data_IF_345338115578
#
_entry.id   IF_345338115578
#
_cell.length_a   1.000
_cell.length_b   1.000
_cell.length_c   1.000
_cell.angle_alpha   90.00
_cell.angle_beta   90.00
_cell.angle_gamma   90.00
#
_symmetry.space_group_name_H-M   'P 1'
#
loop_
_entity.id
_entity.type
_entity.pdbx_description
1 polymer ?
#
# COMPACT_ATOMS: atom_id res chain seq x y z
N UNK A 1 -14.46 5.39 13.28
CA UNK A 1 -13.89 6.12 11.69
C UNK A 1 -12.96 7.00 12.05
N UNK A 2 -11.96 7.27 11.74
CA UNK A 2 -11.04 8.82 11.94
C UNK A 2 -11.56 9.09 10.57
N UNK A 3 -11.79 10.83 10.54
CA UNK A 3 -11.76 11.40 10.25
C UNK A 3 -10.72 11.78 8.63
N UNK A 4 -9.68 10.18 8.14
CA UNK A 4 -8.55 10.74 7.45
C UNK A 4 -9.25 10.11 5.86
N UNK A 5 -10.19 9.46 6.10
CA UNK A 5 -10.73 9.26 4.41
C UNK A 5 -11.70 10.21 3.76
N UNK A 6 -11.59 10.19 2.14
CA UNK A 6 -11.70 11.12 1.38
C UNK A 6 -13.35 11.36 1.34
N UNK A 7 -14.28 10.30 1.66
CA UNK A 7 -15.56 10.65 1.88
C UNK A 7 -16.51 9.55 2.87
N UNK A 8 -16.87 10.53 3.76
CA UNK A 8 -17.62 10.33 5.00
C UNK A 8 -18.86 9.60 4.92
N UNK A 9 -18.90 7.87 5.10
CA UNK A 9 -20.18 7.79 4.76
C UNK A 9 -21.47 7.91 6.44
N UNK A 10 -21.77 8.18 6.15
CA UNK A 10 -23.08 8.62 7.86
C UNK A 10 -23.08 6.88 8.71
N UNK A 11 -23.61 6.18 7.98
CA UNK A 11 -23.35 4.73 8.19
C UNK A 11 -21.95 3.97 8.43
N UNK A 12 -22.20 3.56 9.48
CA UNK A 12 -21.27 3.21 10.32
C UNK A 12 -21.43 1.04 10.70
N UNK A 13 -19.85 0.22 10.51
CA UNK A 13 -20.25 -0.64 10.71
C UNK A 13 -18.79 -1.33 11.03
N UNK A 14 -19.21 -2.03 12.51
CA UNK A 14 -17.72 -2.63 13.01
C UNK A 14 -17.18 -3.81 12.01
N UNK A 15 -17.49 -4.20 11.68
CA UNK A 15 -17.04 -5.16 10.49
C UNK A 15 -16.04 -4.73 9.57
N UNK A 16 -16.37 -3.47 8.43
CA UNK A 16 -15.97 -2.79 7.60
C UNK A 16 -14.84 -1.75 8.27
N UNK A 17 -15.05 -1.72 9.37
CA UNK A 17 -13.96 -1.00 10.45
C UNK A 17 -12.91 -2.38 10.97
N UNK A 18 -12.97 -2.96 11.13
CA UNK A 18 -11.90 -4.39 11.60
C UNK A 18 -11.25 -4.63 10.32
N UNK A 19 -12.06 -4.54 9.12
CA UNK A 19 -11.41 -5.21 7.26
C UNK A 19 -10.39 -4.72 7.16
N UNK A 20 -10.31 -2.65 7.37
CA UNK A 20 -9.61 -1.63 6.59
C UNK A 20 -8.28 -1.52 7.88
N UNK A 21 -8.83 -2.00 8.91
CA UNK A 21 -7.44 -2.04 10.30
C UNK A 21 -6.88 -3.25 9.44
N UNK A 22 -7.48 -4.10 9.16
CA UNK A 22 -6.24 -5.27 8.96
C UNK A 22 -5.79 -5.30 7.67
N UNK A 23 -6.59 -4.78 6.89
CA UNK A 23 -5.97 -4.52 5.26
C UNK A 23 -5.11 -3.24 5.33
N UNK A 24 -5.23 -2.08 5.84
CA UNK A 24 -4.18 -0.98 6.33
C UNK A 24 -3.08 -1.19 6.68
N UNK A 25 -2.85 -2.42 7.62
CA UNK A 25 -1.73 -2.93 8.25
C UNK A 25 -0.80 -3.91 7.78
N UNK A 26 -1.14 -4.64 6.70
CA UNK A 26 -0.17 -5.74 5.62
C UNK A 26 -0.39 -5.44 4.49
N UNK A 27 -1.42 -4.45 3.09
CA UNK A 27 -1.06 -4.22 2.08
C UNK A 27 0.32 -3.79 1.80
N UNK A 28 0.49 -2.92 2.28
CA UNK A 28 1.91 -1.65 1.80
C UNK A 28 2.92 -3.01 1.81
N UNK A 29 3.59 -3.46 2.97
CA UNK A 29 4.67 -4.21 3.44
C UNK A 29 4.75 -5.72 2.02
N UNK A 30 3.38 -6.04 1.70
CA UNK A 30 2.92 -6.96 0.60
C UNK A 30 3.40 -6.46 -0.68
N UNK A 31 3.13 -5.59 -1.20
CA UNK A 31 3.02 -4.93 -2.28
C UNK A 31 4.92 -4.51 -2.45
N UNK A 32 5.39 -3.69 -1.12
CA UNK A 32 6.96 -3.52 -1.30
C UNK A 32 7.98 -4.71 -1.58
N UNK A 33 7.16 -5.71 -1.11
CA UNK A 33 7.66 -6.86 -0.75
C UNK A 33 8.04 -7.50 -2.63
N UNK A 34 6.18 -7.84 -3.24
CA UNK A 34 6.52 -8.23 -4.36
C UNK A 34 7.64 -6.70 -5.51
N UNK A 35 7.24 -5.61 -5.51
CA UNK A 35 8.23 -4.70 -5.69
C UNK A 35 9.34 -5.14 -5.77
N UNK A 36 10.29 -5.53 -4.50
CA UNK A 36 11.34 -5.84 -4.62
C UNK A 36 11.54 -7.20 -5.50
N UNK A 37 10.87 -8.10 -5.03
CA UNK A 37 10.77 -9.42 -5.42
C UNK A 37 10.86 -9.13 -7.30
N UNK A 38 10.48 -8.19 -7.93
CA UNK A 38 10.97 -8.42 -9.57
C UNK A 38 11.82 -7.17 -10.05
N UNK A 39 12.29 -6.56 -9.07
CA UNK A 39 13.64 -5.40 -8.88
C UNK A 39 14.99 -5.89 -9.70
N UNK A 40 15.48 -7.13 -9.01
CA UNK A 40 16.78 -7.70 -9.61
C UNK A 40 16.59 -8.14 -10.82
N UNK A 41 15.66 -8.91 -10.89
CA UNK A 41 15.64 -9.21 -12.88
C UNK A 41 15.72 -8.14 -13.97
N UNK A 42 14.76 -7.09 -13.17
CA UNK A 42 15.12 -6.07 -14.37
C UNK A 42 16.43 -5.30 -14.33
N UNK A 43 17.29 -5.11 -12.74
CA UNK A 43 18.33 -4.40 -12.83
C UNK A 43 19.35 -5.17 -13.42
N UNK A 44 19.30 -6.43 -12.84
CA UNK A 44 20.39 -7.18 -14.40
C UNK A 44 20.35 -7.35 -15.48
N UNK A 45 19.28 -7.25 -15.98
CA UNK A 45 18.92 -7.48 -17.65
C UNK A 45 19.45 -6.13 -18.15
N UNK A 46 18.78 -5.28 -17.42
CA UNK A 46 18.70 -3.61 -18.31
C UNK A 46 20.52 -3.02 -17.83
N UNK A 47 20.66 -2.93 -16.78
CA UNK A 47 21.93 -2.45 -16.04
C UNK A 47 20.99 -1.30 -15.20
N UNK A 48 22.26 -0.62 -14.44
CA UNK A 48 21.62 0.63 -13.67
C UNK A 48 20.66 1.60 -14.39
N UNK A 49 21.55 2.29 -15.08
CA UNK A 49 21.11 3.35 -16.06
C UNK A 49 19.85 3.01 -16.96
N UNK A 50 19.51 2.40 -17.67
CA UNK A 50 18.28 1.92 -18.14
C UNK A 50 17.35 1.34 -17.31
N UNK A 51 17.27 0.53 -16.16
CA UNK A 51 17.00 0.37 -15.47
C UNK A 51 15.84 1.49 -14.48
N UNK A 52 16.77 2.89 -14.37
CA UNK A 52 16.63 4.06 -13.04
C UNK A 52 15.53 4.63 -14.29
N UNK A 53 16.28 4.58 -15.83
CA UNK A 53 15.14 5.54 -16.96
C UNK A 53 13.83 5.07 -17.03
N UNK A 54 13.53 3.56 -16.91
CA UNK A 54 12.54 3.01 -17.00
C UNK A 54 11.50 3.08 -15.91
N UNK A 55 11.86 3.03 -14.80
CA UNK A 55 11.31 3.32 -13.55
C UNK A 55 10.76 4.46 -13.29
N UNK A 56 11.66 5.41 -13.69
CA UNK A 56 11.43 6.73 -13.45
C UNK A 56 10.33 7.24 -15.03
N UNK A 57 10.09 6.60 -16.09
CA UNK A 57 9.05 6.84 -17.11
C UNK A 57 7.64 6.04 -16.46
N UNK A 58 7.99 4.67 -16.31
CA UNK A 58 6.92 3.99 -15.56
C UNK A 58 6.42 4.20 -14.23
N UNK A 59 7.19 4.56 -12.97
CA UNK A 59 6.13 4.92 -11.49
C UNK A 59 6.63 6.53 -11.09
N UNK A 60 8.06 7.19 -11.89
CA UNK A 60 7.78 8.46 -11.77
C UNK A 60 6.88 9.34 -12.21
N UNK A 61 7.08 9.47 -13.39
CA UNK A 61 5.87 10.25 -14.31
C UNK A 61 4.85 9.65 -14.18
N UNK A 62 3.90 8.78 -13.62
CA UNK A 62 2.71 9.00 -13.07
C UNK A 62 2.48 9.36 -11.89
N UNK A 63 3.46 8.70 -11.15
CA UNK A 63 3.74 9.25 -9.71
C UNK A 63 3.11 10.99 -9.94
N UNK A 64 4.31 11.57 -10.57
CA UNK A 64 4.10 13.53 -10.47
C UNK A 64 2.79 14.05 -11.07
N UNK A 65 2.33 13.13 -12.45
CA UNK A 65 1.01 13.36 -12.81
C UNK A 65 -0.29 12.97 -11.68
N UNK A 66 0.01 12.06 -11.38
CA UNK A 66 -1.02 11.73 -9.88
C UNK A 66 -1.06 12.63 -8.70
N UNK A 67 0.10 13.30 -8.23
CA UNK A 67 0.20 14.56 -7.46
C UNK A 67 -0.36 15.45 -7.83
N UNK A 68 -0.11 15.65 -9.26
CA UNK A 68 -0.17 17.23 -9.18
C UNK A 68 -1.28 17.10 -9.80
N UNK A 69 -2.01 16.52 -10.65
CA UNK A 69 -3.53 16.52 -10.88
C UNK A 69 -4.13 16.33 -10.45
N UNK A 70 -4.30 15.49 -9.90
CA UNK A 70 -5.57 14.38 -8.73
C UNK A 70 -5.29 14.38 -7.69
N UNK A 71 -4.14 14.81 -6.45
CA UNK A 71 -4.13 15.05 -5.18
C UNK A 71 -4.90 15.79 -4.93
N UNK A 72 -4.91 16.93 -5.03
CA UNK A 72 -5.61 18.25 -4.89
C UNK A 72 -6.59 18.29 -4.65
N UNK A 73 -7.69 17.81 -5.80
CA UNK A 73 -8.78 17.29 -5.96
C UNK A 73 -9.35 16.44 -5.11
N UNK A 74 -8.28 15.18 -4.45
CA UNK A 74 -8.79 14.32 -3.15
C UNK A 74 -8.98 15.37 -1.85
N UNK A 75 -7.80 15.96 -1.83
CA UNK A 75 -7.97 17.62 -0.41
C UNK A 75 -8.86 17.79 -0.55
N UNK A 76 -9.00 18.79 -1.68
CA UNK A 76 -10.32 19.46 -1.46
C UNK A 76 -11.67 18.41 -1.24
N UNK A 77 -11.90 17.22 -1.89
CA UNK A 77 -13.12 16.20 -1.55
C UNK A 77 -13.39 16.23 0.02
N UNK A 78 -11.53 15.38 0.67
CA UNK A 78 -11.99 15.37 2.13
C UNK A 78 -12.08 16.49 2.62
N UNK A 79 -11.88 18.00 2.40
CA UNK A 79 -11.87 19.39 3.18
C UNK A 79 -13.68 19.25 3.16
N UNK A 80 -14.39 19.18 1.82
CA UNK A 80 -15.75 19.23 1.85
C UNK A 80 -16.42 18.17 3.24
N UNK A 81 -15.78 16.92 2.53
CA UNK A 81 -16.51 15.88 3.36
C UNK A 81 -16.48 16.24 5.06
N UNK A 82 -15.46 16.89 5.51
CA UNK A 82 -15.65 17.35 6.89
C UNK A 82 -16.28 18.76 7.49
N UNK A 83 -16.30 18.99 6.66
CA UNK A 83 -17.43 20.79 6.13
C UNK A 83 -16.45 21.59 6.88
N UNK A 84 -14.93 21.40 6.36
CA UNK A 84 -14.45 22.53 6.81
C UNK A 84 -14.25 23.66 5.76
N UNK A 85 -13.73 25.13 6.27
CA UNK A 85 -13.87 25.98 5.94
C UNK A 85 -13.34 25.53 4.42
N UNK A 86 -13.79 25.78 3.16
CA UNK A 86 -13.30 26.10 1.29
C UNK A 86 -13.48 27.26 0.90
N UNK A 87 -12.07 27.85 -0.11
CA UNK A 87 -11.91 29.13 -0.68
C UNK A 87 -12.64 29.42 -1.26
N UNK A 88 -13.32 30.25 -2.19
CA UNK A 88 -13.73 30.63 -3.29
C UNK A 88 -13.58 30.00 -4.43
N UNK A 89 -11.84 29.72 -5.05
CA UNK A 89 -11.68 29.03 -5.94
C UNK A 89 -10.53 28.04 -5.55
N UNK A 90 -10.88 27.02 -6.39
CA UNK A 90 -9.90 26.04 -6.69
C UNK A 90 -8.30 26.05 -6.31
N UNK A 91 -7.83 27.47 -7.34
CA UNK A 91 -6.64 27.98 -7.21
C UNK A 91 -6.34 28.63 -5.93
N UNK A 92 -6.96 28.76 -5.70
CA UNK A 92 -6.91 29.35 -3.91
C UNK A 92 -6.93 28.08 -2.84
N UNK A 93 -7.38 27.26 -2.65
CA UNK A 93 -7.32 25.72 -2.15
C UNK A 93 -6.22 25.57 -2.51
N UNK A 94 -5.66 25.15 -3.43
CA UNK A 94 -4.52 24.54 -4.10
C UNK A 94 -3.46 25.13 -3.06
N UNK A 95 -3.00 26.62 -3.42
CA UNK A 95 -1.85 27.78 -2.92
C UNK A 95 -2.22 27.26 -1.47
N UNK A 96 -3.32 27.69 -1.16
CA UNK A 96 -2.87 28.25 0.63
C UNK A 96 -3.27 26.59 1.02
N UNK A 97 -4.35 25.79 0.89
CA UNK A 97 -4.01 24.62 1.74
C UNK A 97 -3.53 23.37 1.36
N UNK A 98 -3.90 23.20 -0.46
CA UNK A 98 -3.45 21.95 -0.20
C UNK A 98 -1.68 21.97 -0.40
N UNK A 99 -0.76 22.88 -0.79
CA UNK A 99 0.60 22.94 -0.66
C UNK A 99 1.49 23.40 0.48
N UNK A 100 0.35 23.77 1.87
CA UNK A 100 0.60 24.17 3.02
C UNK A 100 -0.12 23.37 3.92
N UNK A 101 -0.93 23.19 4.73
CA UNK A 101 -1.11 22.50 5.82
C UNK A 101 -1.98 21.24 5.42
N UNK A 102 -2.63 21.13 4.47
CA UNK A 102 -3.72 20.19 3.92
C UNK A 102 -2.76 19.20 2.67
N UNK A 103 -1.32 19.28 2.81
CA UNK A 103 -0.51 18.57 1.82
C UNK A 103 -0.85 16.96 2.27
N UNK A 104 -1.17 16.60 0.83
CA UNK A 104 -1.42 15.00 0.71
C UNK A 104 -1.42 14.58 -0.51
N UNK A 105 -0.93 13.27 -0.72
CA UNK A 105 -0.11 12.36 -1.84
C UNK A 105 -1.59 11.91 -2.53
N UNK A 106 -2.64 11.67 -1.30
CA UNK A 106 -3.57 10.45 -1.82
C UNK A 106 -2.52 9.28 -2.04
N UNK A 107 -3.46 8.58 -2.69
CA UNK A 107 -2.36 6.85 -3.04
C UNK A 107 -1.43 7.03 -3.64
N UNK A 108 -1.24 7.75 -4.38
CA UNK A 108 0.10 7.91 -5.20
C UNK A 108 1.47 7.94 -4.23
N UNK A 109 1.27 8.45 -2.50
CA UNK A 109 2.42 8.07 -1.81
C UNK A 109 3.83 7.62 -1.84
N UNK A 110 2.74 6.35 -2.53
CA UNK A 110 3.71 4.93 -2.35
C UNK A 110 4.88 4.76 -4.00
N UNK A 111 3.77 5.20 -4.71
CA UNK A 111 4.87 5.49 -5.78
C UNK A 111 6.33 6.51 -5.77
N UNK A 112 6.29 7.23 -5.18
CA UNK A 112 6.80 8.45 -4.58
C UNK A 112 8.22 7.40 -3.65
N UNK A 113 7.35 6.81 -2.56
CA UNK A 113 8.52 5.95 -1.24
C UNK A 113 9.42 5.08 -2.52
N UNK A 114 8.17 3.94 -3.49
CA UNK A 114 9.10 3.36 -4.37
C UNK A 114 9.89 3.61 -5.14
N UNK A 115 9.68 4.62 -5.72
CA UNK A 115 11.24 5.53 -6.83
C UNK A 115 11.79 5.89 -5.57
N UNK A 116 12.00 6.38 -4.63
CA UNK A 116 13.01 5.84 -3.96
C UNK A 116 14.01 5.13 -3.43
N UNK A 117 13.06 3.57 -3.28
CA UNK A 117 13.62 2.41 -2.77
C UNK A 117 14.23 2.02 -4.33
N UNK A 118 13.80 2.50 -5.49
CA UNK A 118 14.78 1.37 -6.87
C UNK A 118 15.46 2.52 -7.15
N UNK A 119 15.65 4.14 -6.53
CA UNK A 119 16.72 4.49 -6.57
C UNK A 119 18.09 3.85 -5.74
N UNK A 120 17.53 3.61 -4.56
CA UNK A 120 18.77 3.19 -3.47
C UNK A 120 19.31 1.65 -3.98
N UNK A 121 18.08 0.88 -4.27
CA UNK A 121 18.27 -0.09 -4.91
C UNK A 121 19.66 -0.20 -6.18
N UNK A 122 19.78 0.55 -6.97
CA UNK A 122 20.23 0.39 -8.15
C UNK A 122 21.37 1.20 -7.88
N UNK A 123 21.56 1.75 -6.89
CA UNK A 123 22.99 2.23 -5.71
C UNK A 123 23.59 0.93 -5.47
N UNK A 124 22.59 0.99 -4.28
CA UNK A 124 23.46 -0.47 -3.82
C UNK A 124 23.94 -1.59 -4.73
N UNK A 125 23.01 -1.80 -5.56
CA UNK A 125 22.85 -3.31 -6.24
C UNK A 125 22.15 -4.27 -5.69
N UNK A 126 22.09 -5.44 -6.37
CA UNK A 126 20.80 -6.68 -6.38
C UNK A 126 22.13 -7.43 -4.85
N UNK A 127 21.27 -8.38 -4.07
CA UNK A 127 22.06 -9.59 -3.32
C UNK A 127 22.69 -9.73 -4.68
N UNK A 128 24.42 -10.45 -3.98
CA UNK A 128 24.92 -11.20 -4.62
C UNK A 128 24.95 -12.40 -4.90
N UNK A 129 24.96 -13.18 -4.14
CA UNK A 129 24.46 -14.15 -3.63
C UNK A 129 23.32 -14.85 -2.89
N UNK A 130 22.59 -16.35 -3.47
CA UNK A 130 22.34 -16.95 -2.45
C UNK A 130 22.80 -16.88 -0.74
N UNK A 131 22.04 -16.96 0.05
CA UNK A 131 22.03 -16.45 1.82
C UNK A 131 22.43 -18.02 2.52
N UNK A 132 21.85 -18.66 1.76
CA UNK A 132 21.86 -20.17 2.72
C UNK A 132 20.94 -20.23 3.55
N UNK A 133 20.57 -19.40 3.84
CA UNK A 133 19.50 -18.93 4.87
C UNK A 133 18.31 -19.50 4.79
N UNK A 134 17.47 -19.68 6.27
CA UNK A 134 16.00 -20.79 5.63
C UNK A 134 15.06 -18.67 5.50
N UNK A 135 13.53 -19.38 5.01
CA UNK A 135 13.18 -18.02 4.68
C UNK A 135 12.67 -17.66 5.91
N UNK A 136 12.50 -18.26 7.03
CA UNK A 136 12.33 -17.93 8.90
C UNK A 136 12.90 -16.80 9.20
N UNK A 137 14.42 -17.19 9.31
CA UNK A 137 15.54 -16.54 9.56
C UNK A 137 15.00 -14.77 9.14
N UNK A 138 15.00 -14.60 7.60
CA UNK A 138 14.46 -13.23 7.63
C UNK A 138 13.52 -12.71 7.74
N UNK A 139 12.15 -13.59 7.65
CA UNK A 139 11.18 -13.33 8.55
C UNK A 139 11.59 -12.90 9.53
N UNK A 140 11.93 -13.55 10.76
CA UNK A 140 12.08 -13.26 12.27
C UNK A 140 13.15 -11.77 11.69
N UNK A 141 13.99 -11.62 11.36
CA UNK A 141 14.60 -10.27 11.08
C UNK A 141 14.29 -8.94 10.91
N UNK A 142 13.29 -9.63 9.94
CA UNK A 142 11.83 -8.13 9.66
C UNK A 142 11.32 -7.66 10.64
N UNK A 143 10.74 -8.80 11.34
CA UNK A 143 10.01 -8.73 12.02
C UNK A 143 10.49 -8.21 13.57
N UNK A 144 11.65 -8.22 13.47
CA UNK A 144 12.80 -7.79 15.17
C UNK A 144 12.84 -6.30 14.44
N UNK A 145 13.50 -6.21 13.39
CA UNK A 145 14.33 -4.68 12.98
C UNK A 145 12.52 -3.74 12.84
N UNK A 146 11.71 -4.31 12.35
CA UNK A 146 10.62 -3.26 12.22
C UNK A 146 9.89 -2.91 13.52
N UNK A 147 9.53 -3.96 14.58
CA UNK A 147 9.37 -3.88 15.43
C UNK A 147 10.24 -2.81 16.43
N UNK A 148 11.62 -2.63 16.12
CA UNK A 148 12.53 -1.88 17.05
C UNK A 148 12.41 -0.36 16.28
N UNK A 149 12.30 -0.46 14.76
CA UNK A 149 12.26 0.94 13.91
C UNK A 149 10.61 1.32 14.72
N UNK A 150 10.06 0.86 14.89
CA UNK A 150 8.17 0.91 14.80
C UNK A 150 8.16 2.33 16.50
N UNK A 151 9.21 1.38 17.30
CA UNK A 151 9.33 1.17 18.61
C UNK A 151 9.97 2.97 18.63
N UNK A 152 11.27 2.81 18.30
CA UNK A 152 11.99 4.41 18.19
C UNK A 152 11.44 5.42 17.77
N UNK A 153 10.47 5.07 16.63
CA UNK A 153 9.85 6.46 15.81
C UNK A 153 8.88 7.02 17.12
N UNK A 154 7.41 5.57 17.56
CA UNK A 154 6.80 6.01 18.52
C UNK A 154 7.38 6.65 19.89
N UNK A 155 8.81 7.01 20.26
CA UNK A 155 9.26 8.05 21.33
C UNK A 155 8.79 9.19 21.09
N UNK A 156 9.05 9.39 19.74
CA UNK A 156 9.19 10.72 19.31
C UNK A 156 7.63 11.13 18.61
N UNK A 157 7.40 10.59 17.92
CA UNK A 157 6.38 10.61 17.12
C UNK A 157 5.17 9.96 17.19
N UNK A 158 3.76 10.62 16.84
CA UNK A 158 2.78 9.54 16.43
C UNK A 158 2.63 8.72 15.83
N UNK A 159 2.49 7.40 15.45
CA UNK A 159 2.76 6.25 14.87
C UNK A 159 1.41 6.50 13.60
N UNK A 160 0.68 7.09 13.63
CA UNK A 160 -0.32 7.47 12.33
C UNK A 160 0.55 8.43 11.47
N UNK A 161 1.16 9.31 11.87
CA UNK A 161 1.63 10.81 11.80
C UNK A 161 2.09 10.59 10.27
N UNK A 162 1.54 11.63 9.86
CA UNK A 162 2.40 11.64 8.11
C UNK A 162 3.56 12.69 7.93
N UNK A 163 4.31 12.43 7.16
CA UNK A 163 5.52 13.63 7.02
C UNK A 163 5.55 13.90 5.42
N UNK A 164 6.08 14.85 5.08
CA UNK A 164 6.89 15.63 4.37
C UNK A 164 8.36 15.95 4.18
N UNK A 165 9.07 15.20 4.00
CA UNK A 165 10.32 15.67 3.46
C UNK A 165 10.66 15.97 2.05
N UNK A 166 11.09 17.37 1.26
CA UNK A 166 10.71 17.91 0.40
C UNK A 166 9.63 17.23 -0.28
N UNK A 167 9.42 16.44 -1.19
CA UNK A 167 8.25 16.04 -2.51
C UNK A 167 7.32 14.83 -1.59
N UNK A 168 8.47 14.03 -1.32
CA UNK A 168 7.93 12.69 -1.03
C UNK A 168 7.08 12.70 0.49
N UNK A 169 5.84 11.94 1.16
CA UNK A 169 4.94 12.01 2.02
C UNK A 169 5.08 10.22 2.46
N UNK A 170 5.01 10.31 3.51
CA UNK A 170 5.31 8.98 4.80
C UNK A 170 4.86 9.35 5.55
N UNK A 171 4.73 7.49 6.32
CA UNK A 171 4.90 7.70 7.50
C UNK A 171 6.09 7.46 7.90
N UNK A 172 6.93 7.93 9.21
CA UNK A 172 7.83 7.54 9.80
C UNK A 172 8.03 6.33 10.49
N UNK A 173 7.07 6.15 11.10
CA UNK A 173 6.64 4.48 12.40
C UNK A 173 6.89 3.38 11.43
N UNK A 174 6.60 3.21 9.62
CA UNK A 174 5.99 2.03 9.08
C UNK A 174 7.18 2.29 7.96
N UNK A 175 8.01 3.32 7.70
CA UNK A 175 8.93 3.78 6.41
C UNK A 175 9.85 2.28 6.25
N UNK A 176 10.21 2.12 7.62
CA UNK A 176 11.98 1.12 7.56
C UNK A 176 10.91 -0.69 7.39
N UNK A 177 9.89 -0.53 7.94
CA UNK A 177 9.36 -2.05 7.44
C UNK A 177 9.17 -2.22 6.05
N UNK A 178 8.43 -0.92 5.30
CA UNK A 178 8.39 -1.22 4.02
C UNK A 178 9.48 -1.63 2.88
N UNK A 179 11.09 -0.12 3.59
CA UNK A 179 12.08 -0.94 3.12
C UNK A 179 12.63 -2.19 3.20
N UNK A 180 12.40 -2.60 4.77
CA UNK A 180 12.81 -4.37 4.63
C UNK A 180 12.01 -4.70 3.99
N UNK A 181 10.82 -4.73 3.70
CA UNK A 181 9.90 -5.69 2.63
C UNK A 181 10.40 -5.93 1.28
N UNK A 182 10.80 -4.61 0.95
CA UNK A 182 11.35 -4.46 -0.29
C UNK A 182 12.53 -5.32 -0.31
N UNK A 183 13.39 -5.33 0.84
CA UNK A 183 15.14 -5.70 1.01
C UNK A 183 14.42 -7.28 0.67
N UNK A 184 13.40 -7.95 1.20
CA UNK A 184 13.04 -9.42 1.70
C UNK A 184 12.54 -9.87 0.49
N UNK A 185 11.62 -9.01 -0.67
CA UNK A 185 11.51 -9.09 -1.38
C UNK A 185 12.53 -9.80 -2.76
N UNK A 186 14.23 -8.90 -3.04
CA UNK A 186 14.96 -9.00 -3.81
C UNK A 186 15.52 -10.41 -3.21
N UNK A 187 15.91 -10.49 -1.76
CA UNK A 187 16.23 -11.80 -1.43
C UNK A 187 15.57 -12.99 -1.34
N UNK A 188 14.16 -12.95 -1.48
CA UNK A 188 13.38 -13.90 -1.47
C UNK A 188 13.48 -14.41 -3.29
N UNK A 189 13.47 -13.04 -4.40
CA UNK A 189 13.87 -13.75 -5.64
C UNK A 189 15.43 -14.24 -5.86
N UNK A 190 16.36 -13.93 -4.93
CA UNK A 190 18.10 -14.66 -5.09
C UNK A 190 17.81 -16.12 -4.62
N UNK A 191 17.14 -15.89 -3.47
CA UNK A 191 17.41 -17.27 -2.68
C UNK A 191 16.11 -18.27 -3.14
N UNK A 192 15.54 -18.11 -4.77
CA UNK A 192 14.55 -19.11 -5.28
C UNK A 192 13.15 -19.05 -3.91
N UNK A 193 12.73 -18.42 -3.24
CA UNK A 193 11.53 -18.91 -2.44
C UNK A 193 10.40 -19.23 -3.11
N UNK A 194 10.02 -18.93 -4.16
CA UNK A 194 8.70 -19.46 -5.03
C UNK A 194 9.11 -20.37 -5.98
N UNK A 195 10.42 -20.68 -5.75
CA UNK A 195 10.52 -22.04 -7.09
C UNK A 195 10.31 -23.22 -6.91
N UNK A 196 9.95 -23.71 -5.88
CA UNK A 196 9.31 -24.54 -5.05
C UNK A 196 7.95 -24.88 -5.03
N UNK A 197 7.50 -26.09 -4.97
CA UNK A 197 5.59 -26.10 -5.50
C UNK A 197 4.85 -25.11 -3.99
N UNK A 198 3.51 -24.91 -4.83
CA UNK A 198 2.82 -24.34 -4.28
C UNK A 198 2.50 -24.54 -2.52
N UNK A 199 1.77 -22.93 -1.43
CA UNK A 199 1.28 -23.68 -0.82
C UNK A 199 0.65 -24.66 -0.23
N UNK A 200 0.93 -25.53 0.60
CA UNK A 200 -0.03 -26.50 1.09
C UNK A 200 -1.07 -25.52 2.10
N UNK A 201 -2.51 -26.63 2.19
CA UNK A 201 -3.23 -25.87 3.25
C UNK A 201 -3.17 -25.73 4.61
N UNK A 202 -1.84 -26.43 4.91
CA UNK A 202 -1.40 -25.96 6.80
C UNK A 202 -0.41 -25.19 6.32
N UNK A 203 -0.02 -24.34 5.51
CA UNK A 203 1.03 -23.26 5.71
C UNK A 203 0.11 -22.15 5.45
N UNK A 204 -1.44 -22.19 4.89
CA UNK A 204 -1.99 -20.87 4.25
C UNK A 204 -3.07 -21.27 5.87
N UNK A 205 -3.32 -22.08 6.21
CA UNK A 205 -4.10 -22.20 7.44
C UNK A 205 -3.09 -21.95 8.62
N UNK A 206 -2.15 -21.74 8.52
CA UNK A 206 -1.08 -21.28 9.52
C UNK A 206 -0.65 -19.71 9.20
N UNK A 207 -0.32 -19.49 8.27
CA UNK A 207 -0.44 -17.90 8.06
C UNK A 207 -1.58 -17.27 8.26
N UNK A 208 -2.88 -17.76 8.25
CA UNK A 208 -4.21 -17.01 8.31
C UNK A 208 -4.48 -16.86 9.82
N UNK A 209 -4.13 -18.30 10.74
CA UNK A 209 -4.16 -18.13 11.85
C UNK A 209 -3.63 -16.99 12.77
N UNK A 210 -1.71 -16.97 12.07
CA UNK A 210 -1.15 -15.84 12.64
C UNK A 210 -1.66 -14.15 12.32
N UNK A 211 -2.39 -14.26 11.34
CA UNK A 211 -2.92 -13.53 10.20
C UNK A 211 -4.18 -12.80 11.52
N UNK A 212 -4.61 -13.68 11.83
CA UNK A 212 -6.06 -13.09 13.20
C UNK A 212 -5.21 -12.96 14.69
N UNK A 213 -4.28 -13.60 14.61
CA UNK A 213 -3.57 -13.46 16.26
C UNK A 213 -2.98 -11.95 16.22
N UNK A 214 -1.96 -11.89 15.11
CA UNK A 214 -1.78 -10.26 15.04
C UNK A 214 -2.53 -9.53 14.67
N UNK A 215 -3.67 -9.66 14.37
CA UNK A 215 -4.78 -8.55 14.09
C UNK A 215 -5.62 -7.93 14.98
N UNK A 216 -6.08 -8.97 15.81
CA UNK A 216 -6.43 -9.17 17.04
C UNK A 216 -5.26 -8.30 18.62
N UNK A 217 -4.08 -8.63 18.29
CA UNK A 217 -3.25 -7.93 19.22
C UNK A 217 -3.19 -6.32 19.27
N UNK A 218 -2.74 -6.49 17.86
CA UNK A 218 -3.23 -4.67 17.90
C UNK A 218 -4.83 -4.08 17.87
N UNK A 219 -5.68 -4.72 17.23
CA UNK A 219 -6.97 -4.36 17.86
C UNK A 219 -7.19 -4.46 19.65
N UNK A 220 -6.60 -5.48 20.25
CA UNK A 220 -6.70 -5.15 21.89
C UNK A 220 -6.03 -4.41 22.09
N UNK A 221 -4.67 -4.01 21.68
CA UNK A 221 -3.91 -2.74 22.15
C UNK A 221 -4.46 -1.69 21.94
N UNK A 222 -4.64 -1.17 20.82
CA UNK A 222 -5.62 -0.03 20.31
C UNK A 222 -7.22 0.31 21.59
N UNK A 223 -7.54 -0.42 21.28
CA UNK A 223 -9.01 -0.29 22.61
C UNK A 223 -8.50 -0.49 23.96
N UNK A 224 -7.48 -1.20 24.90
CA UNK A 224 -7.46 -1.51 25.96
C UNK A 224 -6.54 -0.36 26.34
N UNK A 225 -5.13 0.33 25.38
CA UNK A 225 -4.39 1.19 25.84
C UNK A 225 -4.15 2.17 24.88
N UNK A 226 -5.14 3.25 24.57
CA UNK A 226 -5.36 3.94 23.66
C UNK A 226 -3.99 5.16 23.77
N UNK A 227 -3.50 5.42 24.79
CA UNK A 227 -2.62 6.61 25.38
C UNK A 227 -1.92 5.34 26.17
N UNK A 228 -0.58 5.16 24.70
CA UNK A 228 0.96 4.50 24.94
C UNK A 228 1.59 5.26 26.14
N UNK A 229 1.34 5.10 26.89
CA UNK A 229 2.63 6.54 28.43
C UNK A 229 3.52 5.10 28.74
N UNK A 230 3.82 4.46 28.51
CA UNK A 230 5.07 3.14 28.83
C UNK A 230 5.86 2.95 27.91
N UNK A 231 7.06 2.81 28.28
CA UNK A 231 8.14 2.14 26.91
C UNK A 231 7.64 0.43 26.88
N UNK A 232 7.26 -0.19 27.60
CA UNK A 232 6.60 -1.37 27.28
C UNK A 232 5.29 -1.31 26.63
N UNK A 233 4.68 -0.52 26.70
CA UNK A 233 3.77 -0.72 26.01
C UNK A 233 3.76 -0.66 24.03
N UNK A 234 4.89 0.59 24.53
CA UNK A 234 5.33 1.41 22.79
C UNK A 234 5.71 0.29 22.29
N UNK A 235 7.47 -0.65 23.29
CA UNK A 235 7.46 -1.50 22.59
C UNK A 235 6.31 -2.74 21.71
N UNK A 236 5.52 -3.31 23.09
CA UNK A 236 4.70 -3.92 23.05
C UNK A 236 3.42 -3.55 21.19
N UNK A 237 3.56 -2.48 21.63
CA UNK A 237 2.53 -1.86 20.43
C UNK A 237 3.51 -1.86 18.52
N UNK A 238 4.44 -1.87 19.26
CA UNK A 238 5.66 -2.24 17.52
C UNK A 238 5.80 -3.70 17.62
N UNK A 239 5.56 -4.37 18.21
CA UNK A 239 5.70 -5.85 18.21
C UNK A 239 4.56 -6.22 17.80
N UNK A 240 3.54 -5.98 18.18
CA UNK A 240 2.31 -6.68 17.57
C UNK A 240 1.93 -6.00 16.03
N UNK A 241 2.19 -4.96 16.03
CA UNK A 241 1.86 -4.13 14.65
C UNK A 241 2.80 -4.95 13.82
N UNK A 242 4.49 -4.98 13.91
CA UNK A 242 4.88 -5.62 12.89
C UNK A 242 4.73 -7.19 12.28
N UNK A 243 4.01 -7.77 13.73
CA UNK A 243 3.91 -9.27 13.55
C UNK A 243 2.38 -9.04 12.70
N UNK A 244 2.20 -8.40 12.74
CA UNK A 244 -0.09 -8.49 12.14
C UNK A 244 0.24 -7.77 10.64
N UNK A 245 1.38 -7.23 10.70
CA UNK A 245 1.56 -6.65 9.20
C UNK A 245 2.59 -7.73 8.16
N UNK A 246 3.34 -8.35 9.11
CA UNK A 246 4.22 -9.58 8.44
C UNK A 246 3.32 -10.79 8.46
N UNK A 247 2.51 -11.04 9.12
CA UNK A 247 1.80 -12.20 8.96
C UNK A 247 0.52 -12.32 7.81
N UNK A 248 0.07 -10.93 7.70
CA UNK A 248 -1.22 -10.42 6.74
C UNK A 248 -0.19 -10.40 5.48
N UNK A 249 0.80 -9.77 5.10
CA UNK A 249 1.81 -10.09 4.26
C UNK A 249 1.90 -11.61 3.47
N UNK A 250 2.64 -12.41 4.58
CA UNK A 250 3.17 -13.49 4.29
C UNK A 250 1.39 -14.64 3.99
N UNK A 251 0.13 -14.31 4.72
CA UNK A 251 -0.95 -15.19 4.25
C UNK A 251 -1.22 -14.00 2.70
N UNK A 252 -1.11 -13.09 2.68
CA UNK A 252 -1.46 -12.58 1.19
C UNK A 252 -0.95 -13.36 0.44
N UNK A 253 0.84 -13.33 0.36
CA UNK A 253 1.19 -14.26 -1.03
C UNK A 253 1.23 -15.72 -1.22
N UNK A 254 0.79 -16.36 0.18
CA UNK A 254 0.44 -17.61 0.18
C UNK A 254 -0.56 -18.03 -0.43
N UNK A 255 -1.66 -17.67 -0.02
CA UNK A 255 -3.18 -17.15 -0.54
C UNK A 255 -3.29 -17.05 -2.10
N UNK A 256 -2.45 -15.94 -2.28
CA UNK A 256 -2.75 -15.40 -4.10
C UNK A 256 -1.83 -16.59 -4.49
N UNK A 257 -0.62 -16.73 -4.23
CA UNK A 257 0.03 -18.13 -4.88
C UNK A 257 -0.54 -19.44 -5.22
N UNK A 258 -1.93 -19.81 -3.88
CA UNK A 258 -2.79 -20.96 -4.13
C UNK A 258 -3.55 -20.70 -5.23
N UNK A 259 -4.21 -19.67 -4.96
CA UNK A 259 -5.34 -19.84 -5.92
C UNK A 259 -5.19 -19.21 -7.63
N UNK A 260 -3.97 -18.22 -7.95
CA UNK A 260 -4.17 -17.32 -9.25
C UNK A 260 -2.38 -18.02 -9.76
N UNK A 261 -1.71 -18.59 -8.88
CA UNK A 261 -0.48 -19.25 -9.56
C UNK A 261 -1.07 -20.19 -10.71
N UNK A 262 -1.67 -19.96 -11.59
CA UNK A 262 -2.25 -20.96 -13.06
C UNK A 262 -2.42 -20.33 -13.98
N UNK A 263 -1.93 -20.60 -15.16
CA UNK A 263 -2.11 -19.99 -16.01
C UNK A 263 -3.78 -19.88 -16.73
N UNK A 264 -3.85 -18.50 -16.84
CA UNK A 264 -5.15 -18.31 -17.47
C UNK A 264 -5.56 -16.74 -18.17
N UNK A 265 -6.43 -17.13 -19.24
CA UNK A 265 -6.08 -15.62 -20.14
C UNK A 265 -6.81 -14.45 -19.21
N UNK A 266 -8.03 -14.84 -18.29
CA UNK A 266 -8.44 -13.83 -17.06
C UNK A 266 -7.74 -12.94 -16.60
N UNK A 267 -6.55 -14.08 -15.75
CA UNK A 267 -5.84 -13.61 -14.80
C UNK A 267 -4.71 -12.94 -15.82
N UNK A 268 -4.28 -13.07 -16.78
CA UNK A 268 -3.56 -12.44 -17.80
C UNK A 268 -3.48 -10.92 -18.06
N UNK A 269 -4.69 -10.82 -18.27
CA UNK A 269 -5.48 -9.64 -19.07
C UNK A 269 -5.48 -8.89 -17.31
N UNK A 270 -6.20 -8.95 -16.28
CA UNK A 270 -6.42 -8.48 -15.11
C UNK A 270 -4.78 -8.19 -14.67
N UNK A 271 -3.77 -8.82 -14.78
CA UNK A 271 -2.30 -8.86 -14.55
C UNK A 271 -1.86 -7.50 -14.96
N UNK A 272 -2.17 -7.46 -16.42
CA UNK A 272 -1.50 -6.58 -17.51
C UNK A 272 -2.07 -4.87 -17.36
N UNK A 273 -3.40 -5.48 -16.31
CA UNK A 273 -4.47 -4.16 -16.23
C UNK A 273 -3.89 -3.67 -14.49
N UNK A 274 -3.44 -4.27 -13.89
CA UNK A 274 -3.21 -4.20 -12.39
C UNK A 274 -2.54 -2.52 -12.01
N UNK A 275 -1.60 -1.65 -12.90
CA UNK A 275 -0.86 -0.59 -12.31
C UNK A 275 -2.08 0.14 -13.25
N UNK A 276 -2.69 0.28 -14.32
CA UNK A 276 -3.78 1.11 -14.59
C UNK A 276 -4.92 1.29 -13.34
N UNK A 277 -5.38 0.02 -12.99
CA UNK A 277 -6.86 -0.14 -11.70
C UNK A 277 -5.93 0.95 -10.46
N UNK A 278 -4.48 0.58 -10.32
CA UNK A 278 -3.65 1.18 -9.10
C UNK A 278 -3.98 2.51 -9.20
N UNK A 279 -3.70 3.06 -10.81
CA UNK A 279 -3.76 4.30 -10.78
C UNK A 279 -5.22 5.15 -10.86
N UNK A 280 -5.96 4.31 -11.39
CA UNK A 280 -7.23 5.03 -11.45
C UNK A 280 -8.16 5.05 -10.19
N UNK A 281 -8.43 3.97 -9.58
CA UNK A 281 -9.28 3.54 -8.76
C UNK A 281 -9.81 4.42 -7.80
N UNK A 282 -9.05 5.30 -6.59
CA UNK A 282 -9.61 6.13 -6.07
C UNK A 282 -10.20 7.42 -7.05
N UNK A 283 -9.87 7.69 -8.08
CA UNK A 283 -10.48 8.54 -9.20
C UNK A 283 -11.97 7.93 -9.38
N UNK A 284 -12.49 7.38 -9.29
CA UNK A 284 -13.65 6.40 -9.62
C UNK A 284 -14.18 6.23 -8.78
N UNK A 285 -13.86 5.63 -7.61
CA UNK A 285 -14.08 5.12 -6.25
C UNK A 285 -14.93 6.67 -5.28
N UNK A 286 -14.54 7.20 -5.33
CA UNK A 286 -14.42 8.12 -4.57
C UNK A 286 -15.71 8.93 -5.12
N UNK A 287 -15.98 9.30 -6.30
CA UNK A 287 -17.07 9.51 -6.61
C UNK A 287 -18.02 8.34 -6.42
N UNK A 288 -18.02 7.46 -6.81
CA UNK A 288 -19.06 5.99 -6.92
C UNK A 288 -19.63 6.12 -5.25
N UNK A 289 -18.62 6.08 -4.34
CA UNK A 289 -19.08 6.20 -2.95
C UNK A 289 -20.18 7.39 -2.65
N UNK A 290 -19.87 8.68 -3.07
CA UNK A 290 -20.28 10.26 -2.90
C UNK A 290 -21.32 9.62 -3.55
N UNK A 291 -22.04 9.04 -4.76
CA UNK A 291 -23.21 8.85 -5.30
C UNK A 291 -24.15 7.56 -4.51
N UNK A 292 -23.50 6.81 -3.88
CA UNK A 292 -24.00 6.10 -2.90
C UNK A 292 -24.56 6.04 -1.69
N UNK A 293 -24.16 7.50 -1.33
CA UNK A 293 -24.52 8.17 0.10
C UNK A 293 -25.45 8.10 0.39
N UNK A 294 -26.84 8.77 -0.75
CA UNK A 294 -28.16 8.81 -0.68
C UNK A 294 -28.80 7.78 -0.98
N UNK A 295 -28.66 6.72 -1.50
CA UNK A 295 -29.36 6.01 -1.75
C UNK A 295 -29.75 5.00 -0.17
N UNK A 296 -30.87 4.24 -0.27
CA UNK A 296 -31.18 3.39 1.01
C UNK A 296 -31.08 2.16 0.86
N UNK A 297 -30.11 1.51 0.68
CA UNK A 297 -28.94 0.32 0.31
C UNK A 297 -28.72 0.12 1.85
N UNK A 298 -28.27 -1.12 2.07
CA UNK A 298 -27.36 -1.75 3.07
C UNK A 298 -25.88 -1.81 2.66
N UNK A 299 -25.11 -1.03 4.00
CA UNK A 299 -24.14 -0.94 3.74
C UNK A 299 -23.14 -1.59 3.09
N UNK A 300 -23.35 -3.60 3.06
CA UNK A 300 -22.81 -4.66 2.27
C UNK A 300 -22.81 -4.23 0.97
N UNK A 301 -23.99 -4.12 0.34
CA UNK A 301 -24.52 -3.60 -0.96
C UNK A 301 -23.87 -2.37 -1.72
N UNK A 302 -23.67 -1.70 -1.02
CA UNK A 302 -22.94 0.08 -1.37
C UNK A 302 -21.10 -0.29 -1.42
N UNK A 303 -20.72 -1.31 -0.53
CA UNK A 303 -19.68 -1.78 -0.85
C UNK A 303 -19.01 -2.59 -1.79
N UNK A 304 -20.04 -3.42 -1.80
CA UNK A 304 -19.94 -4.12 -3.52
C UNK A 304 -20.18 -3.79 -4.77
N UNK A 305 -21.10 -2.79 -4.67
CA UNK A 305 -21.43 -1.84 -5.98
C UNK A 305 -20.51 -0.95 -6.34
N UNK A 306 -19.82 -0.39 -5.10
CA UNK A 306 -18.37 0.81 -5.07
C UNK A 306 -17.35 0.11 -5.40
N UNK A 307 -16.65 -0.98 -4.70
CA UNK A 307 -15.84 -1.98 -5.10
C UNK A 307 -15.96 -2.46 -6.10
N UNK A 308 -16.80 -3.67 -6.72
CA UNK A 308 -17.13 -4.01 -8.18
C UNK A 308 -17.08 -3.20 -9.21
N UNK A 309 -18.20 -2.23 -9.26
CA UNK A 309 -18.05 -0.97 -10.07
C UNK A 309 -16.51 -0.35 -10.63
N UNK A 310 -16.30 -0.07 -9.41
CA UNK A 310 -14.31 0.72 -9.48
C UNK A 310 -13.76 -0.42 -10.15
N UNK A 311 -13.61 -1.36 -9.75
CA UNK A 311 -12.61 -2.47 -10.34
C UNK A 311 -13.03 -2.58 -11.71
N UNK A 312 -14.22 -3.33 -12.22
CA UNK A 312 -14.70 -3.24 -13.09
C UNK A 312 -14.23 -2.26 -14.15
N UNK A 313 -14.96 -0.69 -13.92
CA UNK A 313 -14.59 -0.15 -14.88
C UNK A 313 -13.08 0.94 -14.93
N UNK A 314 -12.13 0.51 -14.13
CA UNK A 314 -11.15 0.87 -13.85
C UNK A 314 -10.32 -0.31 -15.18
N UNK A 315 -10.72 -1.52 -15.00
CA UNK A 315 -10.20 -2.33 -15.78
C UNK A 315 -10.58 -2.21 -17.70
N UNK A 316 -11.85 -1.86 -17.49
CA UNK A 316 -12.21 -1.45 -19.16
C UNK A 316 -11.41 0.03 -19.03
N UNK A 317 -11.13 1.05 -18.59
CA UNK A 317 -10.59 2.10 -19.20
C UNK A 317 -9.36 2.28 -19.04
N UNK A 318 -8.51 0.70 -18.17
CA UNK A 318 -7.21 0.96 -18.61
C UNK A 318 -7.05 -0.18 -19.84
N UNK A 319 -7.70 -1.04 -19.65
CA UNK A 319 -7.61 -1.87 -21.67
C UNK A 319 -8.07 -1.21 -22.09
N UNK A 320 -9.07 -0.55 -22.60
CA UNK A 320 -9.53 0.14 -23.60
C UNK A 320 -9.39 1.56 -24.18
N UNK A 321 -8.77 2.19 -23.00
CA UNK A 321 -8.67 3.50 -22.75
C UNK A 321 -6.86 3.92 -22.95
N UNK A 322 -6.22 3.90 -21.71
CA UNK A 322 -5.00 4.22 -21.50
C UNK A 322 -3.91 3.24 -22.36
N UNK A 323 -4.09 1.96 -22.39
CA UNK A 323 -3.23 0.93 -23.15
C UNK A 323 -3.74 1.01 -24.83
N UNK A 324 -4.69 2.07 -25.14
CA UNK A 324 -4.91 2.27 -26.40
C UNK A 324 -3.99 4.10 -27.20
N UNK A 325 -3.94 4.69 -26.09
CA UNK A 325 -3.61 5.75 -26.51
C UNK A 325 -2.06 5.56 -26.35
N UNK A 326 -1.03 6.38 -27.51
CA UNK A 326 0.51 5.90 -27.37
C UNK A 326 0.93 6.58 -27.06
N UNK A 327 0.64 7.64 -26.15
CA UNK A 327 1.57 8.33 -25.32
C UNK A 327 1.22 7.44 -23.66
N UNK A 328 0.01 7.57 -23.51
CA UNK A 328 0.09 6.79 -22.07
C UNK A 328 0.53 5.27 -22.07
N UNK A 329 -0.27 4.62 -23.35
CA UNK A 329 0.34 3.08 -23.45
C UNK A 329 2.07 2.94 -23.31
N UNK A 330 2.66 3.50 -23.27
CA UNK A 330 4.39 3.73 -22.43
C UNK A 330 4.16 3.79 -21.23
N UNK A 331 3.56 4.54 -20.49
CA UNK A 331 3.07 4.75 -18.93
C UNK A 331 2.45 3.76 -18.20
N UNK A 332 1.23 3.06 -18.77
CA UNK A 332 0.77 1.64 -18.34
C UNK A 332 1.04 0.57 -19.13
#
# INVERSE_FOLDING_TARGET
VPGWWYVINPEKSLFFLFWVLIVNTGDMPAIFFLAGYFAPRSLEKRGRMLFLKEKALHIGIPWIVGVLAFAPLFAMATWRSLNLPLPETYMEFVRTIWLGPGYQQSHFWFLGVLMVFLIVFAAVGSPRAASGRSPLFWLAGWWGLSSAAFFLSSLYLHPDLWIRISHIYFQPARIVSYALAFYLGARAWRDGWFDGPRPGFGAIALSGLATVAGSWSVIFLAMNFPVKETLALKALHGMSHSFASLSIAVFFLFLCRALFDRPSPVWRTLSEASYGIYWLHQMILMPAVYLLIPWNLPIGIKFILALGGTYILCAFLTIHGLKKLPVLRRLF
#
